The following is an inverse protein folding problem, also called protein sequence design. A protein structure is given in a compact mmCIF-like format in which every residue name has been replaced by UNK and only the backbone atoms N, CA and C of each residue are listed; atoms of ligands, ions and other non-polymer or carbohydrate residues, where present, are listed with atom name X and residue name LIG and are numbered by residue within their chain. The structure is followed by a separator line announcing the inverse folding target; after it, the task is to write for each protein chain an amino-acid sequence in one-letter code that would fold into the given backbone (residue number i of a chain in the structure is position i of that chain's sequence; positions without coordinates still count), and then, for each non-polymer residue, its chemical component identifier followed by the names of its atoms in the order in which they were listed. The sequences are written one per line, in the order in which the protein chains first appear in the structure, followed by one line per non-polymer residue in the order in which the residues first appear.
data_IF_227052011846
#
_entry.id   IF_227052011846
#
_cell.length_a   1.000
_cell.length_b   1.000
_cell.length_c   1.000
_cell.angle_alpha   90.00
_cell.angle_beta   90.00
_cell.angle_gamma   90.00
#
_symmetry.space_group_name_H-M   'P 1'
#
loop_
_entity.id
_entity.type
_entity.pdbx_description
1 polymer ?
#
# COMPACT_ATOMS: atom_id res chain seq x y z
N UNK A 1 8.51 11.26 16.64
CA UNK A 1 8.18 12.53 16.95
C UNK A 1 8.75 12.99 17.57
N UNK A 2 8.04 12.65 19.25
CA UNK A 2 9.24 13.16 20.52
C UNK A 2 10.45 12.94 20.56
N UNK A 3 11.62 12.10 20.38
CA UNK A 3 12.65 12.05 20.31
C UNK A 3 12.90 13.17 19.39
N UNK A 4 12.97 12.89 18.29
CA UNK A 4 13.13 14.38 16.78
C UNK A 4 12.98 15.56 17.29
N UNK A 5 11.70 16.05 18.11
CA UNK A 5 11.33 17.11 18.88
C UNK A 5 12.40 17.37 19.74
N UNK A 6 12.65 16.37 20.83
CA UNK A 6 14.25 17.08 21.93
C UNK A 6 15.25 17.17 21.31
N UNK A 7 15.58 16.41 20.05
CA UNK A 7 16.90 16.85 19.14
C UNK A 7 16.48 17.87 18.91
N UNK A 8 15.75 18.40 17.71
CA UNK A 8 16.04 19.63 17.42
C UNK A 8 15.86 20.78 18.44
N UNK A 9 15.59 20.74 19.73
CA UNK A 9 15.37 21.61 20.66
C UNK A 9 16.81 21.73 21.43
N UNK A 10 17.41 20.45 21.72
CA UNK A 10 18.98 20.10 21.75
C UNK A 10 20.21 20.88 20.97
N UNK A 11 19.41 20.92 19.97
CA UNK A 11 20.79 21.31 18.83
C UNK A 11 20.34 22.77 17.85
N UNK A 12 19.32 23.73 18.52
CA UNK A 12 18.50 24.92 18.36
C UNK A 12 18.32 25.19 17.51
N UNK A 13 18.00 24.01 16.61
CA UNK A 13 16.68 23.94 15.23
C UNK A 13 15.83 24.03 15.40
N UNK A 14 15.57 25.60 14.60
CA UNK A 14 13.90 25.74 14.51
C UNK A 14 13.43 25.62 13.09
N UNK A 15 12.36 24.83 13.34
CA UNK A 15 11.57 24.52 12.69
C UNK A 15 10.50 25.05 12.05
N UNK A 16 9.64 25.60 10.62
CA UNK A 16 8.25 25.98 10.61
C UNK A 16 7.14 25.77 11.17
N UNK A 17 7.31 23.92 11.25
CA UNK A 17 5.88 23.13 11.81
C UNK A 17 7.22 22.06 12.61
N UNK A 18 6.78 21.80 14.04
CA UNK A 18 7.20 20.75 14.83
C UNK A 18 6.89 19.40 14.07
N UNK A 19 6.14 19.03 13.63
CA UNK A 19 5.67 17.72 13.08
C UNK A 19 6.51 17.35 11.54
N UNK A 20 7.80 18.71 11.19
CA UNK A 20 8.58 18.38 10.62
C UNK A 20 9.84 18.14 11.28
N UNK A 21 9.62 17.47 12.67
CA UNK A 21 11.39 17.06 13.29
C UNK A 21 11.80 15.61 12.60
N UNK A 22 13.37 15.86 12.82
CA UNK A 22 13.93 14.61 11.43
C UNK A 22 14.81 14.04 12.74
N UNK A 23 15.11 12.79 12.60
CA UNK A 23 16.69 12.12 13.15
C UNK A 23 17.53 12.17 12.23
N UNK A 24 18.96 12.82 12.20
CA UNK A 24 19.73 12.68 11.48
C UNK A 24 20.56 11.68 11.02
N UNK A 25 21.12 11.41 10.20
CA UNK A 25 21.57 10.22 9.77
C UNK A 25 22.79 10.05 10.24
N UNK A 26 23.48 9.17 11.13
CA UNK A 26 24.64 9.04 12.06
C UNK A 26 24.59 9.50 13.29
N UNK A 27 23.27 9.65 14.01
CA UNK A 27 22.71 9.62 15.07
C UNK A 27 22.62 8.32 15.49
N UNK A 28 23.16 7.78 17.49
CA UNK A 28 22.61 6.99 17.76
C UNK A 28 21.04 6.22 17.71
N UNK A 29 19.69 7.87 17.81
CA UNK A 29 18.53 7.48 17.55
C UNK A 29 17.82 7.30 16.28
N UNK A 30 18.58 7.93 15.43
CA UNK A 30 18.54 7.99 14.06
C UNK A 30 18.30 5.83 13.47
N UNK A 31 20.13 5.61 14.24
CA UNK A 31 19.99 4.02 13.92
C UNK A 31 19.22 2.77 14.87
N UNK A 32 18.43 3.46 15.97
CA UNK A 32 17.35 2.91 16.47
C UNK A 32 16.42 2.90 16.10
N UNK A 33 16.26 4.40 15.36
CA UNK A 33 14.46 4.42 14.35
C UNK A 33 14.63 3.06 13.67
N UNK A 34 16.07 2.79 12.43
CA UNK A 34 15.85 2.32 11.15
C UNK A 34 16.43 0.68 11.79
N UNK A 35 16.80 0.49 12.76
CA UNK A 35 16.39 -0.54 13.51
C UNK A 35 15.11 -1.47 14.01
N UNK A 36 14.15 -0.46 14.74
CA UNK A 36 12.86 -0.79 14.86
C UNK A 36 12.01 -0.82 13.56
N UNK A 37 11.74 0.18 12.90
CA UNK A 37 11.49 0.19 11.31
C UNK A 37 11.62 -0.82 10.82
N UNK A 38 12.99 -1.77 10.41
CA UNK A 38 13.32 -2.62 9.97
C UNK A 38 12.81 -4.05 10.21
N UNK A 39 12.57 -3.94 11.71
CA UNK A 39 12.10 -4.90 12.42
C UNK A 39 10.47 -5.08 11.83
N UNK A 40 9.89 -3.89 12.14
CA UNK A 40 8.53 -4.14 11.99
C UNK A 40 7.95 -4.59 10.09
N UNK A 41 9.04 -3.80 9.47
CA UNK A 41 8.94 -3.80 7.67
C UNK A 41 9.06 -5.71 7.96
N UNK A 42 10.00 -6.33 8.97
CA UNK A 42 10.19 -7.74 8.50
C UNK A 42 8.94 -8.38 8.81
N UNK A 43 8.43 -7.96 10.11
CA UNK A 43 7.29 -8.68 10.73
C UNK A 43 5.95 -8.79 9.46
N UNK A 44 6.01 -7.33 9.09
CA UNK A 44 4.99 -7.41 8.35
C UNK A 44 4.85 -8.17 6.95
N UNK A 45 6.08 -8.01 6.28
CA UNK A 45 6.29 -8.94 5.40
C UNK A 45 6.00 -10.69 6.08
N UNK A 46 6.55 -11.20 6.75
CA UNK A 46 5.89 -12.70 7.54
C UNK A 46 4.32 -12.64 8.05
N UNK A 47 3.96 -11.52 8.08
CA UNK A 47 2.62 -11.45 8.40
C UNK A 47 2.03 -11.89 7.27
N UNK A 48 1.95 -11.14 5.88
CA UNK A 48 1.12 -11.65 4.81
C UNK A 48 1.56 -12.83 4.28
N UNK A 49 3.05 -13.26 4.44
CA UNK A 49 3.44 -14.36 3.62
C UNK A 49 2.64 -15.55 4.68
N UNK A 50 2.33 -15.62 6.26
CA UNK A 50 1.22 -16.36 6.90
C UNK A 50 0.14 -16.54 6.19
N UNK A 51 -0.34 -15.17 6.07
CA UNK A 51 -1.84 -14.59 5.97
C UNK A 51 -2.18 -15.89 4.33
N UNK A 52 -1.16 -15.55 3.18
CA UNK A 52 -1.36 -16.45 2.14
C UNK A 52 -1.20 -17.87 2.68
N UNK A 53 -0.49 -18.89 3.21
CA UNK A 53 -0.49 -19.53 3.26
C UNK A 53 -1.30 -20.24 4.16
N UNK A 54 -2.19 -19.23 4.88
CA UNK A 54 -3.27 -19.86 5.51
C UNK A 54 -4.07 -19.96 4.09
N UNK A 55 -4.58 -19.25 3.59
CA UNK A 55 -5.59 -18.67 2.85
C UNK A 55 -5.40 -19.93 1.41
N UNK A 56 -4.30 -20.15 1.34
CA UNK A 56 -3.82 -21.11 0.27
C UNK A 56 -4.31 -22.80 0.85
N UNK A 57 -4.13 -22.82 1.67
CA UNK A 57 -4.77 -23.76 2.76
C UNK A 57 -6.04 -24.16 2.82
N UNK A 58 -6.54 -23.07 3.14
CA UNK A 58 -8.38 -23.04 2.82
C UNK A 58 -9.24 -23.09 1.56
N UNK A 59 -8.44 -22.89 0.46
CA UNK A 59 -8.30 -22.88 -0.54
C UNK A 59 -8.44 -24.39 -1.41
N UNK A 60 -7.37 -25.20 -0.49
CA UNK A 60 -8.06 -26.93 -1.14
C UNK A 60 -8.40 -27.26 -0.65
N UNK A 61 -9.38 -27.03 0.24
CA UNK A 61 -10.67 -27.71 0.68
C UNK A 61 -11.67 -27.24 -0.34
N UNK A 62 -11.51 -25.90 -0.96
CA UNK A 62 -12.73 -25.50 -1.87
C UNK A 62 -12.66 -25.77 -3.35
N UNK A 63 -11.12 -25.72 -3.98
CA UNK A 63 -10.71 -25.93 -4.97
C UNK A 63 -9.74 -27.08 -5.13
N UNK A 64 -10.38 -28.21 -6.20
CA UNK A 64 -9.54 -29.64 -5.45
C UNK A 64 -8.15 -29.52 -6.63
N UNK A 65 -8.20 -28.65 -7.61
CA UNK A 65 -6.73 -28.83 -7.88
C UNK A 65 -6.43 -27.43 -8.86
N UNK A 66 -5.38 -27.04 -7.89
CA UNK A 66 -5.08 -25.33 -8.30
C UNK A 66 -3.40 -25.55 -8.43
N UNK A 67 -2.48 -24.67 -8.77
CA UNK A 67 -1.08 -24.64 -9.04
C UNK A 67 -0.77 -23.52 -8.44
N UNK A 68 0.10 -22.86 -7.54
CA UNK A 68 0.63 -21.27 -7.59
C UNK A 68 2.14 -21.30 -8.42
N UNK A 69 1.51 -20.39 -9.18
CA UNK A 69 2.68 -20.03 -10.48
C UNK A 69 3.56 -18.67 -10.13
N UNK A 70 2.75 -17.81 -9.26
CA UNK A 70 3.44 -16.73 -8.34
C UNK A 70 3.28 -16.14 -7.32
N UNK A 71 3.91 -15.63 -6.59
CA UNK A 71 3.52 -15.35 -5.28
C UNK A 71 4.17 -13.47 -5.12
N UNK A 72 3.31 -12.57 -5.04
CA UNK A 72 4.29 -10.98 -4.73
C UNK A 72 3.34 -10.81 -3.53
N UNK A 73 4.59 -10.13 -3.06
CA UNK A 73 4.62 -9.89 -1.47
C UNK A 73 5.07 -8.59 -1.51
N UNK A 74 4.82 -7.30 -1.87
CA UNK A 74 5.64 -6.34 -1.94
C UNK A 74 5.00 -5.45 -0.47
N UNK A 75 6.13 -4.27 -0.15
CA UNK A 75 5.74 -3.45 0.81
C UNK A 75 5.42 -2.14 0.27
N UNK A 76 4.18 -1.75 0.61
CA UNK A 76 3.84 -0.21 0.51
C UNK A 76 4.00 0.90 1.63
N UNK A 77 4.22 0.43 2.90
CA UNK A 77 4.86 1.53 4.14
C UNK A 77 6.11 0.97 4.14
N UNK A 78 7.10 1.24 3.81
CA UNK A 78 8.84 1.17 4.38
C UNK A 78 9.41 1.95 4.11
N UNK A 79 10.81 2.15 4.44
CA UNK A 79 11.73 2.45 4.31
C UNK A 79 13.47 1.68 4.23
N UNK A 80 13.79 1.88 2.88
CA UNK A 80 15.22 1.23 2.37
C UNK A 80 16.32 2.25 2.15
N UNK A 81 17.68 1.51 2.14
CA UNK A 81 18.75 2.71 1.56
C UNK A 81 18.64 2.39 0.08
N UNK A 82 19.06 2.88 -0.48
CA UNK A 82 18.82 2.96 -2.47
C UNK A 82 19.77 4.02 -2.64
N UNK A 83 20.44 3.69 -3.82
CA UNK A 83 21.58 4.96 -4.14
C UNK A 83 20.70 4.93 -6.02
N UNK A 84 20.61 6.63 -5.55
CA UNK A 84 19.55 7.21 -6.63
C UNK A 84 20.46 8.37 -6.78
N UNK A 85 20.27 8.87 -8.35
CA UNK A 85 21.30 9.77 -8.69
C UNK A 85 22.80 9.77 -8.05
N UNK A 86 23.64 8.80 -8.34
CA UNK A 86 24.95 8.30 -7.51
C UNK A 86 24.66 8.95 -5.90
N UNK A 87 23.59 8.65 -5.51
CA UNK A 87 23.64 9.09 -3.62
C UNK A 87 22.82 7.93 -3.17
N UNK A 88 23.97 7.35 -2.21
CA UNK A 88 22.96 6.42 -1.16
C UNK A 88 22.26 7.46 -0.20
N UNK A 89 20.63 7.04 -0.75
CA UNK A 89 19.67 7.71 0.51
C UNK A 89 18.57 6.62 0.89
N UNK A 90 17.80 7.42 1.68
CA UNK A 90 16.74 6.92 2.64
C UNK A 90 15.48 7.11 2.10
N UNK A 91 15.08 6.46 1.09
CA UNK A 91 13.81 6.31 0.41
C UNK A 91 12.82 5.51 1.28
N UNK A 92 12.02 6.91 1.64
CA UNK A 92 10.76 6.49 2.27
C UNK A 92 9.21 6.09 1.56
N UNK A 93 8.78 4.93 1.80
CA UNK A 93 7.65 4.74 1.38
C UNK A 93 6.64 4.68 1.33
N UNK A 94 5.23 5.28 1.74
CA UNK A 94 3.86 5.84 2.03
C UNK A 94 2.81 5.21 1.50
N UNK A 95 2.58 4.98 1.20
CA UNK A 95 1.14 4.20 -0.40
C UNK A 95 1.94 4.38 -1.20
N UNK A 96 2.74 3.91 -1.30
CA UNK A 96 3.71 3.63 -2.69
C UNK A 96 4.33 2.22 -2.60
N UNK A 97 4.28 1.94 -3.64
CA UNK A 97 5.25 0.57 -3.95
C UNK A 97 6.93 0.95 -4.52
N UNK A 98 7.84 0.17 -4.41
CA UNK A 98 8.91 -0.15 -5.20
C UNK A 98 8.42 -0.51 -6.43
N UNK A 99 9.07 0.27 -7.43
CA UNK A 99 8.95 -0.33 -8.97
C UNK A 99 10.06 0.12 -9.66
N UNK A 100 11.13 -0.98 -8.93
CA UNK A 100 12.31 -1.02 -10.04
C UNK A 100 12.03 -1.58 -11.31
N UNK A 101 12.83 -1.45 -12.10
CA UNK A 101 13.18 -2.58 -13.45
C UNK A 101 12.67 -4.33 -13.09
N UNK A 102 11.43 -4.25 -13.55
CA UNK A 102 11.30 -5.78 -13.32
C UNK A 102 10.72 -6.12 -11.33
N UNK A 103 10.55 -5.07 -10.91
CA UNK A 103 9.85 -5.35 -9.80
C UNK A 103 8.22 -5.56 -9.97
N UNK A 104 7.57 -6.54 -9.40
CA UNK A 104 6.42 -7.14 -9.06
C UNK A 104 5.91 -6.98 -8.23
N UNK A 105 4.56 -6.31 -8.50
CA UNK A 105 3.87 -5.80 -7.52
C UNK A 105 2.38 -5.97 -8.21
N UNK A 106 1.62 -5.37 -6.81
CA UNK A 106 -0.13 -5.09 -7.40
C UNK A 106 -0.31 -4.09 -6.54
N UNK A 107 -1.02 -3.17 -7.60
CA UNK A 107 -2.07 -2.23 -7.25
C UNK A 107 -3.72 -2.40 -7.17
N UNK A 108 -4.34 -2.78 -5.95
CA UNK A 108 -5.31 -3.04 -5.47
C UNK A 108 -6.65 -1.91 -5.96
N UNK A 109 -7.11 -2.25 -6.57
CA UNK A 109 -8.29 -1.26 -6.32
C UNK A 109 -9.45 -1.12 -5.40
N UNK A 110 -10.42 -0.18 -4.66
CA UNK A 110 -11.80 -0.80 -3.95
C UNK A 110 -12.16 -1.99 -3.92
N UNK A 111 -13.31 -2.22 -3.28
CA UNK A 111 -14.22 -3.45 -3.07
C UNK A 111 -14.77 -4.06 -4.55
N UNK A 112 -15.26 -2.88 -5.80
CA UNK A 112 -16.25 -3.26 -6.64
C UNK A 112 -15.28 -2.87 -7.75
N UNK A 113 -14.01 -2.51 -7.75
CA UNK A 113 -13.28 -2.04 -8.93
C UNK A 113 -11.99 -2.88 -9.51
N UNK A 114 -11.49 -2.86 -10.42
CA UNK A 114 -9.99 -3.59 -10.61
C UNK A 114 -9.08 -3.41 -9.82
N UNK A 115 -8.28 -4.70 -10.11
CA UNK A 115 -6.97 -4.24 -8.85
C UNK A 115 -5.69 -5.00 -10.22
N UNK A 116 -4.43 -4.57 -10.04
CA UNK A 116 -3.31 -4.95 -11.36
C UNK A 116 -2.64 -5.60 -10.76
N UNK A 117 -2.25 -6.37 -11.59
CA UNK A 117 -0.88 -7.35 -11.27
C UNK A 117 0.29 -6.39 -12.19
N UNK A 118 1.37 -5.40 -11.73
CA UNK A 118 2.37 -4.51 -12.93
C UNK A 118 3.78 -4.85 -12.33
N UNK A 119 4.57 -4.41 -13.45
CA UNK A 119 6.32 -4.34 -13.27
C UNK A 119 6.48 -2.75 -13.28
N UNK A 120 7.63 -3.05 -12.61
CA UNK A 120 7.90 -1.86 -12.73
C UNK A 120 9.07 -1.11 -13.57
N UNK A 121 9.17 0.17 -14.27
CA UNK A 121 9.92 0.81 -15.08
C UNK A 121 10.86 1.29 -14.80
N UNK A 122 11.43 1.26 -13.39
CA UNK A 122 12.67 2.04 -12.78
C UNK A 122 12.44 3.40 -13.03
N UNK A 123 11.60 4.35 -13.29
CA UNK A 123 11.97 5.49 -13.26
C UNK A 123 12.49 5.81 -12.10
N UNK A 124 13.74 7.06 -12.40
CA UNK A 124 14.30 7.31 -11.64
C UNK A 124 13.68 8.76 -11.17
N UNK A 125 13.30 9.21 -11.86
CA UNK A 125 12.07 10.72 -10.95
C UNK A 125 11.44 10.22 -10.07
N UNK A 126 10.59 9.30 -10.28
CA UNK A 126 9.99 9.14 -8.85
C UNK A 126 10.75 7.99 -7.82
N UNK A 127 11.97 8.09 -8.27
CA UNK A 127 12.89 6.80 -7.11
C UNK A 127 12.39 5.79 -7.65
N UNK A 128 12.31 5.15 -8.36
CA UNK A 128 11.44 4.04 -8.34
C UNK A 128 10.69 3.61 -7.71
N UNK A 129 9.57 4.31 -7.39
CA UNK A 129 8.58 4.15 -6.88
C UNK A 129 7.24 4.50 -7.74
N UNK A 130 6.39 3.87 -7.36
CA UNK A 130 4.90 3.85 -7.89
C UNK A 130 3.68 3.95 -7.01
N UNK A 131 2.02 4.57 -7.17
CA UNK A 131 0.89 4.66 -5.94
C UNK A 131 0.82 2.90 -6.08
N UNK A 132 0.78 2.91 -4.73
CA UNK A 132 0.08 1.03 -4.32
C UNK A 132 -1.24 1.07 -4.54
N UNK A 133 -2.25 2.26 -4.52
CA UNK A 133 -3.83 2.09 -4.87
C UNK A 133 -4.21 3.45 -5.24
N UNK A 134 -5.28 3.42 -5.72
CA UNK A 134 -6.34 4.64 -5.97
C UNK A 134 -6.25 5.89 -4.87
N UNK A 135 -5.84 5.56 -3.57
CA UNK A 135 -5.80 6.20 -2.78
C UNK A 135 -7.71 6.98 -2.31
N UNK A 136 -7.96 7.15 -1.16
CA UNK A 136 -9.26 7.56 -1.01
C UNK A 136 -9.26 9.17 -1.45
N UNK A 137 -10.67 9.73 -1.97
CA UNK A 137 -11.03 11.30 -1.95
C UNK A 137 -11.89 11.41 -1.07
N UNK A 138 -11.87 11.06 -0.44
CA UNK A 138 -12.89 10.91 1.28
C UNK A 138 -12.73 10.62 2.07
N UNK A 139 -13.13 11.14 3.63
CA UNK A 139 -12.68 10.28 4.81
C UNK A 139 -13.68 9.19 4.90
N UNK A 140 -13.36 7.80 5.81
CA UNK A 140 -14.60 7.35 6.01
C UNK A 140 -15.28 7.90 7.25
N UNK A 141 -15.65 8.54 7.75
CA UNK A 141 -16.65 9.44 8.52
C UNK A 141 -17.54 9.65 7.32
N UNK A 142 -17.39 10.76 6.34
CA UNK A 142 -17.73 11.33 5.67
C UNK A 142 -18.20 10.22 4.67
N UNK A 143 -17.41 9.07 4.38
CA UNK A 143 -18.32 8.38 3.38
C UNK A 143 -19.15 7.33 3.74
N UNK A 144 -19.41 7.06 5.51
CA UNK A 144 -20.72 6.52 6.20
C UNK A 144 -21.50 7.67 6.21
N UNK A 145 -21.74 8.80 5.94
CA UNK A 145 -22.49 9.86 6.11
C UNK A 145 -23.28 10.02 4.72
N UNK A 146 -22.18 9.89 3.59
CA UNK A 146 -22.81 10.17 2.53
C UNK A 146 -23.54 9.01 1.36
N UNK A 147 -23.41 7.43 1.57
CA UNK A 147 -23.54 6.22 1.05
C UNK A 147 -24.58 5.31 2.10
N UNK A 148 -25.15 5.22 1.73
CA UNK A 148 -26.46 3.89 2.04
C UNK A 148 -25.94 2.85 1.56
N UNK A 149 -26.46 1.66 2.21
CA UNK A 149 -26.58 0.24 1.86
C UNK A 149 -26.73 -0.08 0.59
N UNK A 150 -28.24 0.64 -0.09
CA UNK A 150 -28.62 0.44 -1.39
C UNK A 150 -26.99 0.98 -2.24
N UNK A 151 -26.55 2.17 -2.41
CA UNK A 151 -25.46 2.42 -2.83
C UNK A 151 -23.92 1.16 -3.12
N UNK A 152 -23.88 0.49 -1.57
CA UNK A 152 -23.03 -0.49 -1.71
C UNK A 152 -23.48 -1.30 -2.49
N UNK A 153 -24.99 -2.06 -2.21
CA UNK A 153 -25.29 -3.20 -2.84
C UNK A 153 -24.97 -3.19 -4.66
N UNK A 154 -25.58 -1.75 -5.02
CA UNK A 154 -25.27 -1.35 -6.62
C UNK A 154 -23.87 -1.85 -6.71
N UNK A 155 -23.07 -0.76 -6.12
CA UNK A 155 -21.75 -1.07 -6.30
C UNK A 155 -20.72 -2.65 -6.17
N UNK A 156 -21.07 -3.27 -6.17
CA UNK A 156 -21.02 -4.93 -5.35
C UNK A 156 -21.20 -5.65 -6.52
N UNK A 157 -22.57 -5.25 -7.55
CA UNK A 157 -23.63 -6.19 -8.15
C UNK A 157 -22.80 -7.30 -9.27
N UNK A 158 -22.74 -8.79 -8.87
CA UNK A 158 -21.87 -9.65 -9.57
C UNK A 158 -21.21 -9.92 -8.58
N UNK A 159 -20.29 -9.46 -7.57
CA UNK A 159 -19.57 -9.73 -6.56
C UNK A 159 -20.19 -10.21 -5.32
N UNK A 160 -19.74 -11.05 -4.87
CA UNK A 160 -19.78 -12.19 -3.41
C UNK A 160 -19.39 -11.48 -2.50
N UNK A 161 -19.99 -10.44 -1.14
CA UNK A 161 -18.75 -10.11 -0.33
C UNK A 161 -20.41 -10.32 1.10
N UNK A 162 -19.79 -10.16 1.91
CA UNK A 162 -20.52 -9.98 3.36
C UNK A 162 -21.45 -8.42 3.92
N UNK A 163 -22.59 -8.68 3.25
CA UNK A 163 -23.40 -7.46 3.28
C UNK A 163 -23.49 -7.24 5.09
N UNK A 164 -23.29 -5.85 5.20
CA UNK A 164 -22.78 -5.12 6.56
C UNK A 164 -22.70 -3.98 6.67
N UNK A 165 -22.95 -2.85 7.02
CA UNK A 165 -22.99 -1.48 7.04
C UNK A 165 -21.12 -0.63 7.61
N UNK A 166 -21.45 -1.53 8.34
CA UNK A 166 -19.51 -1.22 8.53
C UNK A 166 -18.83 -0.98 7.36
N UNK A 167 -19.08 -1.58 6.29
CA UNK A 167 -18.37 -1.47 4.78
C UNK A 167 -18.61 -0.19 4.11
N UNK A 168 -19.61 0.49 4.31
CA UNK A 168 -20.18 1.51 3.76
C UNK A 168 -18.89 2.03 3.49
N UNK A 169 -18.21 2.38 4.48
CA UNK A 169 -16.95 3.45 4.00
C UNK A 169 -15.71 2.74 2.92
N UNK A 170 -15.72 1.78 2.88
CA UNK A 170 -14.99 1.18 2.11
C UNK A 170 -15.85 0.84 0.48
N UNK A 171 -16.84 1.44 -0.05
CA UNK A 171 -17.32 1.64 -1.16
C UNK A 171 -16.62 2.59 -2.68
N UNK A 172 -16.49 1.52 -3.46
CA UNK A 172 -15.73 1.96 -4.43
C UNK A 172 -15.88 3.79 -4.78
N UNK A 173 -17.01 4.13 -4.85
CA UNK A 173 -17.54 5.75 -4.52
C UNK A 173 -16.29 6.58 -3.88
N UNK A 174 -15.96 6.15 -2.86
CA UNK A 174 -14.86 6.89 -1.75
C UNK A 174 -13.14 6.64 -2.32
N UNK A 175 -13.01 6.53 -2.90
CA UNK A 175 -12.06 5.94 -3.92
C UNK A 175 -11.72 6.59 -5.13
N UNK A 176 -10.48 7.51 -5.46
CA UNK A 176 -10.52 7.87 -6.64
C UNK A 176 -10.76 6.56 -7.95
N UNK A 177 -10.84 6.70 -8.97
CA UNK A 177 -10.59 6.10 -10.17
C UNK A 177 -9.31 5.15 -10.10
N UNK A 178 -9.03 3.98 -10.20
CA UNK A 178 -8.30 3.13 -9.49
C UNK A 178 -7.74 3.05 -11.42
N UNK A 179 -8.76 3.01 -12.85
CA UNK A 179 -7.95 2.75 -13.53
C UNK A 179 -7.46 4.28 -14.08
N UNK A 180 -8.13 5.71 -13.82
CA UNK A 180 -7.24 6.33 -14.27
C UNK A 180 -5.47 6.62 -13.35
N UNK A 181 -5.65 6.47 -12.13
CA UNK A 181 -4.47 6.49 -11.48
C UNK A 181 -3.10 5.31 -12.31
N UNK A 182 -3.92 4.14 -12.53
CA UNK A 182 -2.89 3.61 -13.82
C UNK A 182 -2.52 4.41 -15.18
N UNK A 183 -3.42 4.91 -15.92
CA UNK A 183 -2.97 5.26 -16.72
C UNK A 183 -2.11 6.48 -16.52
N UNK A 184 -2.15 6.88 -14.85
CA UNK A 184 -1.25 8.25 -15.42
C UNK A 184 0.21 7.60 -14.44
N UNK A 185 -0.44 6.30 -13.95
CA UNK A 185 1.32 5.64 -13.56
C UNK A 185 2.05 5.21 -14.76
N UNK A 186 1.54 5.48 -16.22
CA UNK A 186 2.38 4.84 -16.94
C UNK A 186 3.76 4.91 -17.57
N UNK A 187 4.11 5.85 -17.19
CA UNK A 187 5.53 6.36 -17.15
C UNK A 187 6.63 5.32 -15.99
N UNK A 188 5.70 4.69 -14.71
CA UNK A 188 6.14 3.99 -13.21
C UNK A 188 6.27 2.66 -13.73
N UNK A 189 4.96 2.37 -14.45
CA UNK A 189 5.09 0.82 -14.31
C UNK A 189 4.81 0.59 -15.76
N UNK A 190 4.19 -1.02 -15.93
CA UNK A 190 3.84 -1.55 -16.86
C UNK A 190 2.52 -2.62 -16.08
N UNK A 191 1.47 -2.52 -17.23
CA UNK A 191 0.33 -3.53 -16.29
C UNK A 191 0.67 -4.91 -17.13
N UNK A 192 0.83 -5.95 -16.29
CA UNK A 192 0.74 -7.69 -16.57
C UNK A 192 -0.71 -7.85 -17.03
N UNK A 193 -1.42 -7.91 -16.03
CA UNK A 193 -2.27 -8.63 -15.88
C UNK A 193 -3.51 -7.61 -14.99
N UNK A 194 -4.67 -7.47 -15.36
CA UNK A 194 -6.15 -7.03 -14.97
C UNK A 194 -6.92 -7.89 -14.48
N UNK A 195 -6.89 -7.64 -12.77
CA UNK A 195 -7.77 -8.48 -12.08
C UNK A 195 -9.34 -8.14 -12.05
N UNK A 196 -10.09 -8.98 -11.70
CA UNK A 196 -11.64 -8.60 -11.69
C UNK A 196 -12.02 -9.66 -10.59
N UNK A 197 -12.84 -8.91 -9.72
CA UNK A 197 -13.14 -9.37 -8.06
C UNK A 197 -14.51 -10.18 -8.60
N UNK A 198 -14.57 -11.30 -7.52
CA UNK A 198 -15.47 -11.98 -7.85
C UNK A 198 -16.02 -12.58 -6.31
N UNK A 199 -14.99 -12.19 -5.22
CA UNK A 199 -15.40 -12.26 -4.06
C UNK A 199 -14.71 -11.12 -3.32
N UNK A 200 -15.13 -10.78 -2.18
CA UNK A 200 -14.85 -10.00 -1.61
C UNK A 200 -14.54 -10.20 0.22
N UNK A 201 -13.47 -10.45 0.84
CA UNK A 201 -13.71 -10.64 2.08
C UNK A 201 -12.65 -9.89 2.88
N UNK A 202 -13.13 -8.97 3.81
CA UNK A 202 -12.96 -7.91 4.77
C UNK A 202 -13.14 -8.53 6.04
N UNK A 203 -12.06 -7.74 7.20
CA UNK A 203 -12.15 -8.51 8.72
C UNK A 203 -13.03 -7.39 8.77
N UNK A 204 -13.90 -7.58 10.11
CA UNK A 204 -14.18 -6.46 11.12
C UNK A 204 -13.48 -5.63 11.01
#
# INVERSE_FOLDING_TARGET
IRIATELMKKWHITLPDPDLSYLPEGTPEFDEYIHYMTWAQRFAMLNREEMMERFLTELKYSVREFKEVERINSHHNFTQRENHFNQNIWVTRKGAVKADIMDRGMIPGSMGTRSYIISGLGNKMSFNSSPHGAGRKMSRTKAQKQFTMADLEKAMEGIEYRKSEVLIDEIPGAYKDVDLVIEQSRELIKVDYVLRQILNCKGD
#
